data_IF_377176468843
#
_entry.id   IF_377176468843
#
_cell.length_a   1.000
_cell.length_b   1.000
_cell.length_c   1.000
_cell.angle_alpha   90.00
_cell.angle_beta   90.00
_cell.angle_gamma   90.00
#
_symmetry.space_group_name_H-M   'P 1'
#
loop_
_entity.id
_entity.type
_entity.pdbx_description
1 polymer ?
#
# COMPACT_ATOMS: atom_id res chain seq x y z
N UNK A 1 -6.36 5.49 11.10
CA UNK A 1 -6.48 4.25 11.03
C UNK A 1 -6.53 4.09 9.71
N UNK A 2 -5.95 3.05 8.84
CA UNK A 2 -5.59 2.50 7.26
C UNK A 2 -6.93 2.34 7.30
N UNK A 3 -7.73 1.79 6.14
CA UNK A 3 -8.45 1.41 5.49
C UNK A 3 -8.61 1.20 4.52
N UNK A 4 -8.50 -0.31 3.62
CA UNK A 4 -8.51 -0.53 2.15
C UNK A 4 -9.86 -1.53 1.96
N UNK A 5 -10.25 -0.31 0.60
CA UNK A 5 -11.44 -1.02 0.32
C UNK A 5 -11.76 -1.18 -1.00
N UNK A 6 -12.85 -1.77 -1.60
CA UNK A 6 -12.69 -2.37 -3.12
C UNK A 6 -13.48 -1.04 -3.75
N UNK A 7 -13.44 -0.40 -4.57
CA UNK A 7 -13.83 1.03 -5.67
C UNK A 7 -15.23 0.63 -6.20
N UNK A 8 -15.21 -0.79 -6.32
CA UNK A 8 -16.75 -0.73 -7.27
C UNK A 8 -18.20 -1.26 -6.09
N UNK A 9 -17.51 -1.13 -4.80
CA UNK A 9 -18.36 -1.68 -3.81
C UNK A 9 -18.44 -0.61 -2.89
N UNK A 10 -17.75 0.34 -2.85
CA UNK A 10 -17.69 2.21 -2.05
C UNK A 10 -17.49 3.05 -2.76
N UNK A 11 -18.18 4.22 -2.48
CA UNK A 11 -18.14 5.38 -2.95
C UNK A 11 -16.55 6.08 -2.16
N UNK A 12 -15.69 7.42 -3.10
CA UNK A 12 -14.69 7.67 -2.08
C UNK A 12 -15.26 8.18 -0.90
N UNK A 13 -14.19 8.11 -0.34
CA UNK A 13 -13.90 8.79 1.01
C UNK A 13 -13.01 10.11 1.26
N UNK A 14 -12.65 10.62 2.13
CA UNK A 14 -11.86 11.99 2.45
C UNK A 14 -10.74 10.90 2.48
N UNK A 15 -9.85 11.52 2.15
CA UNK A 15 -7.98 10.74 2.65
C UNK A 15 -7.89 9.78 2.04
N UNK A 16 -8.75 10.05 0.31
CA UNK A 16 -8.53 8.56 -0.24
C UNK A 16 -7.61 8.66 -1.32
N UNK A 17 -6.76 7.33 -1.48
CA UNK A 17 -5.88 7.44 -2.44
C UNK A 17 -5.71 5.62 -2.87
N UNK A 18 -5.80 6.43 -4.50
CA UNK A 18 -6.14 5.08 -5.91
C UNK A 18 -4.79 4.50 -5.42
N UNK A 19 -4.76 3.17 -5.23
CA UNK A 19 -3.22 2.38 -4.94
C UNK A 19 -3.52 1.12 -6.67
N UNK A 20 -4.04 1.44 -7.21
CA UNK A 20 -4.39 0.27 -8.51
C UNK A 20 -2.99 0.66 -9.15
N UNK A 21 -3.36 -0.28 -10.17
CA UNK A 21 -2.39 -0.22 -11.53
C UNK A 21 -2.53 0.94 -12.05
N UNK A 22 -1.30 2.01 -12.61
CA UNK A 22 -1.59 3.26 -12.99
C UNK A 22 -1.45 4.50 -11.91
N UNK A 23 -1.67 4.12 -10.88
CA UNK A 23 -0.70 4.97 -9.70
C UNK A 23 0.82 4.27 -9.37
N UNK A 24 1.47 5.01 -8.75
CA UNK A 24 2.66 4.83 -8.35
C UNK A 24 2.45 4.05 -6.99
N UNK A 25 1.59 3.49 -6.68
CA UNK A 25 1.70 2.50 -5.71
C UNK A 25 1.21 1.03 -6.11
N UNK A 26 0.96 0.80 -7.23
CA UNK A 26 0.26 -0.52 -8.35
C UNK A 26 1.61 -1.18 -7.95
N UNK A 27 0.65 -2.65 -8.41
CA UNK A 27 1.35 -3.42 -7.78
C UNK A 27 2.00 -4.15 -9.45
N UNK A 28 3.26 -4.11 -9.51
CA UNK A 28 3.74 -4.61 -10.99
C UNK A 28 3.47 -6.32 -11.12
N UNK A 29 3.59 -7.11 -10.23
CA UNK A 29 3.04 -7.73 -10.58
C UNK A 29 1.88 -8.16 -10.53
N UNK A 30 1.64 -10.01 -11.61
CA UNK A 30 0.17 -10.05 -11.61
C UNK A 30 -0.12 -11.80 -11.81
N UNK A 31 -0.92 -12.08 -11.27
CA UNK A 31 -0.96 -13.79 -11.54
C UNK A 31 -2.48 -13.90 -12.71
N UNK A 32 -2.58 -13.13 -13.27
CA UNK A 32 -3.53 -13.04 -14.72
C UNK A 32 -2.69 -12.88 -15.73
N UNK A 33 -2.69 -13.68 -16.57
CA UNK A 33 -2.15 -14.13 -17.85
C UNK A 33 -2.69 -13.09 -18.88
N UNK A 34 -3.48 -12.06 -18.61
CA UNK A 34 -4.17 -11.28 -19.91
C UNK A 34 -3.28 -10.24 -20.36
N UNK A 35 -3.49 -10.24 -21.39
CA UNK A 35 -1.92 -9.00 -21.95
C UNK A 35 -2.37 -7.82 -21.93
N UNK A 36 -3.84 -7.70 -21.54
CA UNK A 36 -4.42 -6.21 -21.20
C UNK A 36 -4.25 -5.74 -20.03
N UNK A 37 -3.48 -6.55 -19.51
CA UNK A 37 -3.03 -5.81 -17.99
C UNK A 37 -1.78 -4.90 -17.89
N UNK A 38 -1.68 -4.13 -17.02
CA UNK A 38 -0.75 -3.18 -16.93
C UNK A 38 0.19 -3.52 -16.10
N UNK A 39 0.45 -4.68 -15.51
CA UNK A 39 1.38 -5.12 -14.63
C UNK A 39 2.51 -5.63 -15.37
N UNK A 40 3.79 -5.55 -15.08
CA UNK A 40 5.34 -5.68 -15.57
C UNK A 40 5.68 -6.97 -15.82
N UNK A 41 5.42 -7.69 -14.84
CA UNK A 41 5.96 -8.73 -13.92
C UNK A 41 4.79 -9.97 -13.83
N UNK A 42 5.44 -11.35 -14.03
CA UNK A 42 4.35 -12.69 -14.09
C UNK A 42 4.22 -12.98 -12.51
N UNK A 43 3.33 -13.40 -11.81
CA UNK A 43 3.96 -13.92 -10.43
C UNK A 43 2.78 -15.66 -10.74
N UNK A 44 2.79 -15.97 -9.50
CA UNK A 44 2.20 -17.50 -9.47
C UNK A 44 0.72 -17.26 -9.45
N UNK A 45 0.23 -16.74 -8.16
CA UNK A 45 -0.91 -16.49 -7.74
C UNK A 45 -0.75 -14.86 -6.97
N UNK A 46 -2.54 -15.10 -6.69
CA UNK A 46 -2.75 -13.66 -5.98
C UNK A 46 -1.84 -13.44 -4.91
N UNK A 47 -1.43 -14.54 -3.81
CA UNK A 47 -0.54 -14.17 -2.90
C UNK A 47 0.86 -14.40 -3.05
N UNK A 48 1.17 -14.74 -4.34
CA UNK A 48 2.80 -14.43 -4.55
C UNK A 48 2.93 -13.32 -5.15
N UNK A 49 1.86 -13.20 -5.67
CA UNK A 49 1.82 -11.41 -6.22
C UNK A 49 1.84 -10.48 -5.02
N UNK A 50 1.29 -10.48 -4.20
CA UNK A 50 1.25 -9.84 -2.98
C UNK A 50 2.34 -9.73 -2.10
N UNK A 51 3.35 -10.77 -1.94
CA UNK A 51 4.28 -11.31 -1.09
C UNK A 51 5.14 -10.54 -2.04
N UNK A 52 5.67 -10.57 -3.41
CA UNK A 52 6.43 -9.82 -4.13
C UNK A 52 6.57 -8.47 -3.81
N UNK A 53 5.26 -8.09 -3.97
CA UNK A 53 5.34 -6.53 -3.42
C UNK A 53 5.66 -6.20 -2.21
N UNK A 54 5.33 -7.35 -1.08
CA UNK A 54 6.43 -6.71 0.13
C UNK A 54 8.41 -6.64 -0.47
N UNK A 55 8.11 -6.85 -0.99
CA UNK A 55 9.55 -6.82 -1.30
C UNK A 55 9.72 -5.96 -2.31
N UNK A 56 9.24 -5.91 -3.10
CA UNK A 56 8.92 -4.28 -4.48
C UNK A 56 8.93 -2.76 -3.47
N UNK A 57 8.09 -3.11 -2.55
CA UNK A 57 7.84 -2.03 -1.29
C UNK A 57 9.11 -1.44 -0.88
N UNK A 58 9.95 -2.48 -0.07
CA UNK A 58 10.96 -2.39 0.51
C UNK A 58 12.57 -1.51 -0.68
N UNK A 59 11.99 -2.14 -1.79
CA UNK A 59 13.01 -1.27 -2.99
C UNK A 59 12.71 -0.42 -3.36
N UNK A 60 11.39 0.06 -3.39
CA UNK A 60 10.96 1.35 -4.42
C UNK A 60 10.96 2.83 -2.91
N UNK A 61 10.84 2.62 -1.69
CA UNK A 61 10.79 3.52 -0.25
C UNK A 61 11.95 3.98 -0.67
N UNK A 62 12.29 5.13 -0.93
CA UNK A 62 13.72 5.55 -0.32
C UNK A 62 14.42 5.67 -1.71
N UNK A 63 14.20 5.10 -2.88
CA UNK A 63 14.81 5.21 -4.32
C UNK A 63 14.32 5.61 -5.21
N UNK A 64 12.44 5.39 -5.12
CA UNK A 64 11.74 5.88 -6.21
C UNK A 64 11.12 7.20 -5.78
N UNK A 65 11.06 8.13 -5.99
CA UNK A 65 10.51 9.04 -6.19
C UNK A 65 9.27 9.50 -5.46
N UNK A 66 8.02 8.93 -6.87
CA UNK A 66 7.03 8.99 -6.92
C UNK A 66 6.63 7.90 -6.19
N UNK A 67 6.82 7.00 -5.59
CA UNK A 67 6.45 5.73 -4.58
C UNK A 67 6.85 6.34 -3.41
N UNK A 68 8.21 6.78 -2.92
CA UNK A 68 8.44 7.39 -1.63
C UNK A 68 7.12 8.47 -1.23
N UNK A 69 7.17 9.44 -2.19
CA UNK A 69 6.51 10.69 -2.07
C UNK A 69 4.51 10.01 -1.47
N UNK A 70 4.47 9.37 -2.37
CA UNK A 70 2.67 8.51 -1.88
C UNK A 70 2.48 8.24 -0.87
N UNK A 71 3.81 7.81 -0.56
CA UNK A 71 3.82 6.58 1.02
C UNK A 71 3.56 7.30 2.35
N UNK A 72 4.63 8.61 1.78
CA UNK A 72 5.00 9.42 2.94
C UNK A 72 4.09 10.68 3.00
N UNK A 73 2.99 11.05 2.10
CA UNK A 73 1.22 11.45 2.12
C UNK A 73 0.80 10.87 2.98
N UNK A 74 0.51 9.17 2.79
CA UNK A 74 -0.39 8.43 3.25
C UNK A 74 -0.01 8.27 5.29
N UNK A 75 1.35 8.50 5.36
CA UNK A 75 2.10 7.98 6.50
C UNK A 75 1.42 9.48 7.08
N UNK A 76 2.06 10.48 6.67
CA UNK A 76 1.75 11.63 7.63
C UNK A 76 0.44 12.36 8.20
N UNK A 77 -0.77 11.59 7.11
CA UNK A 77 -2.48 11.58 7.52
C UNK A 77 -2.54 10.62 8.70
N UNK A 78 -2.24 9.50 8.47
CA UNK A 78 -2.15 8.06 9.12
C UNK A 78 -1.59 8.59 11.11
N UNK A 79 -0.39 9.22 10.83
CA UNK A 79 0.38 9.43 11.64
C UNK A 79 -0.40 10.26 12.82
N UNK A 80 -0.89 11.16 12.15
CA UNK A 80 -1.46 12.27 12.85
C UNK A 80 -3.34 11.71 13.43
N UNK A 81 -3.39 10.22 13.32
CA UNK A 81 -4.84 9.79 13.66
C UNK A 81 -5.83 10.09 12.78
N UNK A 82 -5.23 10.37 11.32
CA UNK A 82 -6.49 10.12 10.36
C UNK A 82 -6.85 8.99 10.06
N UNK A 83 -8.18 9.10 9.56
CA UNK A 83 -8.71 7.65 8.94
C UNK A 83 -7.81 8.00 7.07
N UNK A 84 -7.53 6.95 6.86
CA UNK A 84 -6.74 7.05 5.07
C UNK A 84 -7.43 5.89 4.81
N UNK A 85 -8.09 6.12 3.54
CA UNK A 85 -8.79 4.97 2.36
C UNK A 85 -7.58 4.77 1.56
N UNK A 86 -7.53 3.20 1.20
CA UNK A 86 -6.35 3.09 -0.15
C UNK A 86 -7.27 2.36 -0.53
N UNK A 87 -7.84 3.12 -2.01
CA UNK A 87 -8.75 2.56 -2.91
C UNK A 87 -7.84 1.45 -4.02
N UNK A 88 -8.46 0.32 -4.19
CA UNK A 88 -8.27 -0.50 -5.10
C UNK A 88 -9.54 -0.85 -5.25
N UNK A 89 -8.95 -2.83 -6.34
CA UNK A 89 -10.24 -3.73 -6.72
C UNK A 89 -10.09 -4.85 -6.54
N UNK A 90 -9.15 -5.19 -5.45
CA UNK A 90 -9.36 -6.71 -4.95
C UNK A 90 -10.41 -6.99 -4.00
N UNK A 91 -10.65 -5.96 -3.25
CA UNK A 91 -11.18 -6.05 -1.96
C UNK A 91 -12.43 -6.88 -2.18
N UNK A 92 -13.09 -7.82 -1.16
CA UNK A 92 -12.51 -8.66 0.06
C UNK A 92 -11.59 -9.56 -0.29
N UNK A 93 -10.56 -9.89 -1.56
CA UNK A 93 -9.48 -10.61 -1.38
C UNK A 93 -8.21 -10.01 -0.99
N UNK A 94 -7.35 -10.80 -0.68
CA UNK A 94 -6.03 -10.17 -0.15
C UNK A 94 -5.78 -8.91 -1.31
N UNK A 95 -5.14 -7.96 -0.72
CA UNK A 95 -4.85 -7.23 -2.09
C UNK A 95 -3.08 -6.32 -1.56
N UNK A 96 -2.57 -5.81 -2.66
CA UNK A 96 -1.03 -5.33 -2.10
C UNK A 96 -0.64 -3.97 -1.13
N UNK A 97 -2.57 -3.30 -0.96
CA UNK A 97 -3.18 -2.71 -0.05
C UNK A 97 -2.80 -2.67 1.54
N UNK A 98 -3.49 -4.28 1.76
CA UNK A 98 -2.76 -5.05 2.90
C UNK A 98 -1.47 -4.84 3.58
N UNK A 99 -0.57 -4.75 2.07
CA UNK A 99 0.96 -4.67 2.44
C UNK A 99 1.25 -3.32 3.05
N UNK A 100 1.07 -2.05 2.20
CA UNK A 100 1.11 -1.28 2.32
C UNK A 100 0.39 -0.71 4.03
N UNK A 101 -0.87 -1.22 4.03
CA UNK A 101 -1.10 -0.76 5.75
C UNK A 101 -0.16 -1.42 6.90
N UNK A 102 0.28 -2.59 6.19
CA UNK A 102 0.81 -3.03 7.54
C UNK A 102 2.57 -2.73 7.55
N UNK A 103 3.01 -2.66 6.62
CA UNK A 103 4.56 -1.41 6.73
C UNK A 103 4.11 -0.04 7.08
N UNK A 104 3.19 0.48 7.64
CA UNK A 104 3.03 1.90 7.84
C UNK A 104 2.49 1.70 9.22
N UNK A 105 1.59 0.37 9.47
CA UNK A 105 1.46 0.16 10.81
C UNK A 105 2.64 -0.06 11.67
N UNK A 106 3.47 -0.78 10.92
CA UNK A 106 4.83 -1.51 11.81
C UNK A 106 5.60 -0.37 11.99
N UNK A 107 5.81 0.81 11.27
CA UNK A 107 6.67 1.78 10.85
C UNK A 107 6.23 2.86 11.99
N UNK A 108 5.03 3.28 12.29
CA UNK A 108 4.15 4.51 13.53
C UNK A 108 4.81 3.35 14.63
N UNK A 109 4.55 2.21 14.92
CA UNK A 109 4.85 1.45 15.71
C UNK A 109 6.20 1.38 16.60
N UNK A 110 7.08 1.68 15.28
CA UNK A 110 8.14 1.53 15.78
C UNK A 110 9.02 2.98 16.60
N UNK A 111 8.14 3.87 15.60
CA UNK A 111 8.70 5.16 16.18
C UNK A 111 8.00 5.63 17.25
N UNK A 112 7.11 4.89 17.74
CA UNK A 112 6.64 5.56 19.08
C UNK A 112 7.33 4.73 20.17
N UNK A 113 7.64 3.28 20.11
CA UNK A 113 8.71 2.29 20.86
C UNK A 113 9.67 3.35 20.92
N UNK A 114 10.80 3.63 19.98
CA UNK A 114 11.82 4.83 20.12
C UNK A 114 11.60 6.00 21.14
N UNK A 115 10.50 6.92 20.62
CA UNK A 115 10.35 8.09 21.11
C UNK A 115 9.73 7.84 22.71
N UNK A 116 9.48 6.60 22.98
CA UNK A 116 9.48 6.43 24.72
C UNK A 116 10.98 5.90 25.05
N UNK A 117 11.47 5.38 24.60
CA UNK A 117 12.56 4.73 25.14
C UNK A 117 13.49 6.12 25.07
N UNK A 118 13.11 7.48 24.54
CA UNK A 118 14.26 8.67 24.41
C UNK A 118 13.76 9.39 25.60
N UNK A 119 12.64 8.92 25.84
CA UNK A 119 11.96 9.73 26.94
C UNK A 119 12.38 9.48 28.34
N UNK A 120 13.48 8.32 28.68
CA UNK A 120 14.08 7.65 30.06
C UNK A 120 15.42 8.34 30.48
#
# INVERSE_FOLDING_TARGET
MIHVYNRKVETHHTNNFYIGRGSPLGNPYTHITDKKTKAIYQAKDRDDAIDKYSHYFDLMYGSNLAFTSAIDRIYELYKTGEDVYLECYCKPERCHGDVIKEKLESRLLKEKIQERMKKR
#
